data_IF_717879521031
#
_entry.id   IF_717879521031
#
_cell.length_a   1.000
_cell.length_b   1.000
_cell.length_c   1.000
_cell.angle_alpha   90.00
_cell.angle_beta   90.00
_cell.angle_gamma   90.00
#
_symmetry.space_group_name_H-M   'P 1'
#
loop_
_entity.id
_entity.type
_entity.pdbx_description
1 polymer ?
#
# COMPACT_ATOMS: atom_id res chain seq x y z
N UNK A 1 -39.91 -12.50 3.64
CA UNK A 1 -40.26 -11.14 2.12
C UNK A 1 -38.81 -10.93 1.57
N UNK A 2 -38.57 -11.91 0.72
CA UNK A 2 -37.87 -11.42 -0.16
C UNK A 2 -37.45 -9.95 -0.32
N UNK A 3 -36.68 -9.45 0.01
CA UNK A 3 -36.23 -8.10 -0.63
C UNK A 3 -34.85 -8.15 -2.13
N UNK A 4 -35.20 -8.18 -3.27
CA UNK A 4 -34.72 -8.35 -4.55
C UNK A 4 -33.13 -7.06 -4.59
N UNK A 5 -32.26 -7.88 -4.50
CA UNK A 5 -30.94 -6.99 -4.59
C UNK A 5 -29.66 -7.97 -4.90
N UNK A 6 -29.99 -9.32 -5.13
CA UNK A 6 -29.06 -9.99 -5.93
C UNK A 6 -27.77 -9.53 -6.62
N UNK A 7 -27.90 -8.60 -7.50
CA UNK A 7 -26.86 -7.78 -8.22
C UNK A 7 -25.75 -6.49 -7.46
N UNK A 8 -26.57 -6.07 -6.65
CA UNK A 8 -25.41 -5.07 -5.93
C UNK A 8 -24.65 -5.64 -4.96
N UNK A 9 -25.10 -6.68 -3.94
CA UNK A 9 -24.04 -7.39 -3.27
C UNK A 9 -23.49 -8.22 -4.11
N UNK A 10 -23.41 -8.46 -5.24
CA UNK A 10 -22.62 -9.78 -6.08
C UNK A 10 -21.56 -8.29 -6.61
N UNK A 11 -21.95 -7.40 -6.80
CA UNK A 11 -20.95 -6.80 -7.81
C UNK A 11 -19.80 -6.30 -6.68
N UNK A 12 -20.22 -5.91 -5.32
CA UNK A 12 -19.37 -5.31 -3.95
C UNK A 12 -18.52 -6.28 -3.70
N UNK A 13 -19.31 -7.66 -3.80
CA UNK A 13 -18.46 -8.64 -3.75
C UNK A 13 -17.29 -9.37 -4.48
N UNK A 14 -17.69 -9.20 -5.94
CA UNK A 14 -16.87 -9.30 -6.89
C UNK A 14 -15.55 -8.19 -6.61
N UNK A 15 -15.81 -6.56 -6.33
CA UNK A 15 -15.19 -5.79 -6.18
C UNK A 15 -13.87 -5.67 -5.37
N UNK A 16 -14.57 -6.47 -4.06
CA UNK A 16 -13.73 -7.16 -3.20
C UNK A 16 -12.59 -7.87 -3.05
N UNK A 17 -13.07 -9.05 -3.64
CA UNK A 17 -12.39 -10.31 -4.23
C UNK A 17 -11.03 -9.40 -5.39
N UNK A 18 -11.36 -8.36 -6.57
CA UNK A 18 -10.26 -7.85 -7.14
C UNK A 18 -9.49 -7.65 -6.58
N UNK A 19 -9.81 -6.37 -5.70
CA UNK A 19 -8.46 -5.62 -4.59
C UNK A 19 -7.73 -6.61 -3.99
N UNK A 20 -8.67 -7.50 -3.22
CA UNK A 20 -7.84 -8.82 -2.59
C UNK A 20 -6.56 -9.26 -3.47
N UNK A 21 -7.08 -9.68 -4.84
CA UNK A 21 -6.15 -10.70 -5.37
C UNK A 21 -4.99 -9.43 -6.08
N UNK A 22 -5.25 -8.15 -6.16
CA UNK A 22 -4.49 -7.53 -6.84
C UNK A 22 -3.64 -6.70 -6.24
N UNK A 23 -3.93 -6.58 -4.73
CA UNK A 23 -3.16 -6.45 -3.50
C UNK A 23 -1.85 -7.47 -3.22
N UNK A 24 -2.81 -8.91 -2.77
CA UNK A 24 -1.86 -9.96 -3.37
C UNK A 24 -0.26 -9.91 -4.14
N UNK A 25 -1.31 -9.66 -5.66
CA UNK A 25 0.08 -9.58 -6.77
C UNK A 25 1.16 -8.47 -6.36
N UNK A 26 0.64 -7.55 -6.54
CA UNK A 26 1.52 -6.42 -5.85
C UNK A 26 2.33 -6.56 -4.79
N UNK A 27 2.06 -6.96 -3.47
CA UNK A 27 2.85 -7.18 -2.40
C UNK A 27 3.74 -8.70 -2.72
N UNK A 28 3.61 -9.45 -3.74
CA UNK A 28 5.05 -10.53 -4.04
C UNK A 28 5.16 -9.59 -4.92
N UNK A 29 5.55 -8.98 -6.12
CA UNK A 29 6.03 -8.47 -6.67
C UNK A 29 7.36 -7.42 -6.12
N UNK A 30 6.47 -6.33 -5.12
CA UNK A 30 7.11 -5.86 -3.86
C UNK A 30 8.01 -6.51 -3.16
N UNK A 31 8.09 -7.78 -2.70
CA UNK A 31 9.02 -8.71 -2.00
C UNK A 31 10.05 -8.96 -3.21
N UNK A 32 9.39 -8.99 -4.38
CA UNK A 32 11.05 -10.11 -5.06
C UNK A 32 11.47 -8.75 -5.93
N UNK A 33 11.07 -7.46 -6.34
CA UNK A 33 11.79 -6.15 -6.49
C UNK A 33 12.79 -5.87 -5.11
N UNK A 34 11.86 -6.00 -3.78
CA UNK A 34 12.41 -5.70 -2.76
C UNK A 34 13.95 -6.80 -2.05
N UNK A 35 14.01 -7.97 -2.74
CA UNK A 35 14.81 -8.90 -2.65
C UNK A 35 15.79 -8.38 -3.14
N UNK A 36 15.68 -8.28 -4.89
CA UNK A 36 16.87 -8.41 -5.71
C UNK A 36 17.58 -6.96 -5.11
N UNK A 37 16.67 -5.74 -4.87
CA UNK A 37 17.27 -4.51 -4.44
C UNK A 37 18.26 -5.08 -3.04
N UNK A 38 17.82 -5.59 -2.39
CA UNK A 38 18.53 -5.89 -0.87
C UNK A 38 19.84 -6.60 -0.82
N UNK A 39 19.59 -7.76 -1.89
CA UNK A 39 20.76 -8.72 -2.65
C UNK A 39 21.88 -7.71 -3.15
N UNK A 40 21.21 -6.85 -4.30
CA UNK A 40 22.31 -6.08 -4.70
C UNK A 40 23.41 -5.49 -4.07
N UNK A 41 22.36 -4.75 -2.69
CA UNK A 41 23.58 -3.56 -1.44
C UNK A 41 23.98 -4.33 -1.20
N UNK A 42 24.07 -6.16 -0.66
CA UNK A 42 24.74 -6.84 0.13
C UNK A 42 25.73 -7.25 -0.51
N UNK A 43 25.62 -8.34 -1.86
CA UNK A 43 27.00 -8.74 -2.69
C UNK A 43 27.57 -7.64 -3.93
N UNK A 44 27.21 -6.65 -4.25
CA UNK A 44 27.70 -5.70 -4.58
C UNK A 44 27.46 -3.65 -4.57
N UNK A 45 28.00 -4.14 -3.05
CA UNK A 45 27.91 -2.36 -2.88
C UNK A 45 28.35 -1.33 -3.71
N UNK A 46 28.92 -1.35 -4.20
CA UNK A 46 30.37 -0.25 -5.77
C UNK A 46 29.40 -0.48 -6.25
N UNK A 47 28.44 -1.20 -6.63
CA UNK A 47 27.15 -0.93 -8.11
C UNK A 47 26.49 -0.23 -7.72
N UNK A 48 25.99 0.51 -6.32
CA UNK A 48 24.74 1.29 -6.60
C UNK A 48 24.95 2.41 -6.87
N UNK A 49 24.16 2.73 -7.06
CA UNK A 49 24.23 4.21 -7.50
C UNK A 49 23.78 5.20 -7.02
N UNK A 50 24.68 6.18 -6.72
CA UNK A 50 24.45 7.54 -5.54
C UNK A 50 23.73 8.52 -5.77
N UNK A 51 23.05 8.28 -7.11
CA UNK A 51 22.07 9.16 -7.81
C UNK A 51 20.89 8.79 -7.00
N UNK A 52 20.81 7.74 -7.25
CA UNK A 52 19.49 7.23 -6.67
C UNK A 52 19.35 6.64 -4.71
N UNK A 53 20.72 6.54 -4.38
CA UNK A 53 21.02 6.54 -3.07
C UNK A 53 21.51 7.41 -2.34
N UNK A 54 21.40 8.39 -1.68
CA UNK A 54 22.68 9.49 -1.92
C UNK A 54 23.07 8.59 -0.13
N UNK A 55 24.72 9.26 -0.20
CA UNK A 55 25.25 8.64 1.15
C UNK A 55 24.97 7.00 1.69
N UNK A 56 24.41 6.18 0.73
CA UNK A 56 24.52 4.91 0.96
C UNK A 56 25.96 4.14 1.56
N UNK A 57 27.02 4.62 0.92
CA UNK A 57 28.21 4.13 1.24
C UNK A 57 28.50 4.09 3.06
N UNK A 58 27.87 5.82 3.13
CA UNK A 58 27.82 6.40 4.67
C UNK A 58 27.28 5.65 5.68
N UNK A 59 26.10 4.89 5.06
CA UNK A 59 24.95 4.69 5.91
C UNK A 59 24.50 3.38 5.51
N UNK A 60 25.51 2.51 5.02
CA UNK A 60 25.02 0.96 4.43
C UNK A 60 24.23 0.43 4.94
N UNK A 61 24.10 -0.29 6.45
CA UNK A 61 23.49 -0.68 6.94
C UNK A 61 22.00 -0.15 7.30
N UNK A 62 21.74 1.35 7.74
CA UNK A 62 20.78 1.59 7.38
C UNK A 62 19.74 1.60 6.50
N UNK A 63 20.37 1.59 5.23
CA UNK A 63 19.27 1.41 3.92
C UNK A 63 18.71 0.13 3.51
N UNK A 64 19.98 -0.87 3.84
CA UNK A 64 19.67 -2.51 3.88
C UNK A 64 18.76 -2.50 5.02
N UNK A 65 18.75 -2.39 6.14
CA UNK A 65 17.61 -2.25 7.30
C UNK A 65 16.32 -1.89 6.97
N UNK A 66 16.23 -0.65 6.10
CA UNK A 66 14.88 -0.41 5.63
C UNK A 66 14.14 -1.09 4.65
N UNK A 67 15.30 -1.29 3.09
CA UNK A 67 15.07 -2.81 2.67
C UNK A 67 14.16 -3.44 3.13
N UNK A 68 14.76 -4.53 4.12
CA UNK A 68 13.91 -5.32 4.86
C UNK A 68 12.95 -5.18 6.07
N UNK A 69 13.29 -3.94 6.52
CA UNK A 69 11.44 -3.77 6.66
C UNK A 69 10.01 -3.14 5.94
N UNK A 70 10.48 -2.62 4.46
CA UNK A 70 10.03 -2.73 3.36
C UNK A 70 9.36 -3.86 2.79
N UNK A 71 10.06 -4.91 3.03
CA UNK A 71 9.98 -6.64 2.54
C UNK A 71 8.99 -7.13 3.65
N UNK A 72 8.81 -6.96 4.61
CA UNK A 72 8.45 -7.34 5.92
C UNK A 72 7.36 -7.05 6.04
N UNK A 73 6.77 -5.43 5.71
CA UNK A 73 5.89 -4.66 5.43
C UNK A 73 4.87 -5.22 4.44
N UNK A 74 5.23 -5.57 2.92
CA UNK A 74 5.07 -6.16 1.72
C UNK A 74 4.31 -7.72 1.80
N UNK A 75 5.11 -7.98 3.16
CA UNK A 75 4.37 -9.56 2.97
C UNK A 75 3.56 -9.53 4.74
N UNK A 76 3.26 -8.68 5.60
CA UNK A 76 2.33 -8.40 6.42
C UNK A 76 1.31 -7.86 5.60
N UNK A 77 1.16 -6.87 4.36
CA UNK A 77 0.43 -6.34 3.48
C UNK A 77 -0.35 -7.56 3.20
N UNK A 78 0.43 -8.69 2.45
CA UNK A 78 -0.01 -9.71 1.31
C UNK A 78 -0.78 -10.61 2.45
N UNK A 79 -0.35 -11.27 3.91
CA UNK A 79 -0.98 -11.59 4.65
C UNK A 79 -2.74 -11.09 4.86
N UNK A 80 -2.72 -9.72 5.19
CA UNK A 80 -3.69 -9.13 5.55
C UNK A 80 -5.07 -9.46 3.91
N UNK A 81 -4.14 -9.28 2.98
CA UNK A 81 -5.29 -9.22 1.64
C UNK A 81 -5.68 -10.28 1.40
N UNK A 82 -4.70 -11.29 1.78
CA UNK A 82 -5.13 -12.85 1.97
C UNK A 82 -6.17 -12.75 2.93
N UNK A 83 -6.16 -12.76 3.99
CA UNK A 83 -7.25 -12.81 5.20
C UNK A 83 -8.70 -12.39 4.73
N UNK A 84 -8.48 -10.69 3.86
CA UNK A 84 -9.60 -10.50 2.87
C UNK A 84 -10.49 -11.36 2.08
N UNK A 85 -9.22 -12.02 1.33
CA UNK A 85 -9.40 -12.81 0.23
C UNK A 85 -10.29 -14.43 0.97
N UNK A 86 -9.99 -14.78 1.98
CA UNK A 86 -10.85 -15.52 2.98
C UNK A 86 -11.93 -14.88 3.17
N UNK A 87 -12.21 -13.91 3.58
CA UNK A 87 -13.21 -13.19 4.30
C UNK A 87 -14.08 -13.09 3.10
N UNK A 88 -13.90 -12.47 2.02
CA UNK A 88 -14.47 -12.37 0.97
C UNK A 88 -15.31 -13.74 0.69
N UNK A 89 -14.47 -15.17 0.49
CA UNK A 89 -14.63 -16.53 -0.05
C UNK A 89 -15.87 -17.08 1.04
N UNK A 90 -15.56 -17.20 2.19
CA UNK A 90 -16.42 -17.40 3.13
C UNK A 90 -17.42 -16.42 4.00
N UNK A 91 -17.26 -15.15 2.88
CA UNK A 91 -18.78 -14.24 3.30
C UNK A 91 -18.52 -14.55 5.48
N UNK A 92 -16.98 -13.95 6.04
CA UNK A 92 -16.79 -13.80 7.37
C UNK A 92 -16.56 -12.13 7.87
N UNK A 93 -17.19 -11.52 7.67
CA UNK A 93 -16.83 -9.97 7.56
C UNK A 93 -15.50 -9.65 9.00
N UNK A 94 -15.80 -10.84 9.71
CA UNK A 94 -14.43 -10.53 10.71
C UNK A 94 -13.48 -10.60 10.15
N UNK A 95 -12.97 -11.39 8.87
CA UNK A 95 -11.49 -11.39 8.52
C UNK A 95 -11.43 -10.20 7.54
N UNK A 96 -12.28 -9.45 7.14
CA UNK A 96 -12.24 -8.15 6.52
C UNK A 96 -11.34 -7.08 7.48
N UNK A 97 -12.46 -7.23 8.66
CA UNK A 97 -12.02 -5.91 9.19
C UNK A 97 -10.57 -5.41 9.77
N UNK A 98 -9.51 -6.97 10.10
CA UNK A 98 -7.92 -6.05 9.78
C UNK A 98 -7.31 -5.25 8.89
N UNK A 99 -8.13 -5.53 7.63
CA UNK A 99 -7.66 -4.99 6.00
C UNK A 99 -8.06 -3.06 5.99
N UNK A 100 -9.09 -3.65 6.79
CA UNK A 100 -10.07 -2.38 6.48
C UNK A 100 -9.01 -1.10 7.60
N UNK A 101 -9.04 -1.61 8.65
CA UNK A 101 -8.79 -0.93 9.94
C UNK A 101 -7.01 -0.97 9.30
N UNK A 102 -5.91 -1.32 9.15
CA UNK A 102 -4.76 -1.17 8.19
C UNK A 102 -4.86 0.21 7.11
N UNK A 103 -5.71 0.05 6.52
CA UNK A 103 -6.05 0.76 5.55
C UNK A 103 -6.16 1.97 6.09
N UNK A 104 -7.13 2.15 7.29
CA UNK A 104 -7.69 3.48 7.51
C UNK A 104 -6.43 3.91 8.11
N UNK A 105 -5.62 3.86 9.12
CA UNK A 105 -4.83 4.28 9.46
C UNK A 105 -2.85 4.67 8.54
N UNK A 106 -3.42 3.54 7.20
CA UNK A 106 -2.18 4.10 5.80
C UNK A 106 -2.60 5.38 5.63
N UNK A 107 -4.11 5.07 5.04
CA UNK A 107 -4.79 6.35 4.50
C UNK A 107 -4.16 7.87 5.48
N UNK A 108 -4.65 7.53 6.85
CA UNK A 108 -3.85 9.18 7.32
C UNK A 108 -2.51 9.17 7.73
N UNK A 109 -1.65 8.12 7.79
CA UNK A 109 -0.57 8.13 7.83
C UNK A 109 0.17 9.19 6.13
N UNK A 110 -0.45 8.74 5.29
CA UNK A 110 -0.04 8.74 4.24
C UNK A 110 -0.68 10.13 3.87
N UNK A 111 -1.11 10.41 4.04
CA UNK A 111 -1.79 11.81 3.57
C UNK A 111 -0.98 13.09 4.56
N UNK A 112 -0.75 12.64 5.66
CA UNK A 112 0.02 13.48 7.17
C UNK A 112 1.23 13.57 6.65
N UNK A 113 1.81 12.26 5.90
CA UNK A 113 3.56 12.33 4.91
C UNK A 113 3.75 13.26 4.22
N UNK A 114 2.10 13.67 2.87
CA UNK A 114 2.58 13.95 1.97
C UNK A 114 2.64 15.43 2.30
N UNK A 115 1.75 16.25 3.76
CA UNK A 115 1.53 17.23 3.85
C UNK A 115 2.94 17.92 4.34
N UNK A 116 3.81 16.93 5.36
CA UNK A 116 5.10 17.42 5.94
C UNK A 116 5.86 17.84 4.66
N UNK A 117 6.16 16.57 3.74
CA UNK A 117 7.16 16.18 2.54
C UNK A 117 6.81 17.96 1.59
N UNK A 118 5.88 18.23 1.29
CA UNK A 118 5.30 19.36 0.27
C UNK A 118 6.17 20.71 1.20
N UNK A 119 5.36 20.62 2.39
CA UNK A 119 6.63 21.88 3.58
C UNK A 119 7.52 21.62 3.02
N UNK A 120 8.51 20.04 3.58
CA UNK A 120 10.05 20.47 3.36
C UNK A 120 10.55 20.94 2.19
N UNK A 121 10.15 20.53 0.92
CA UNK A 121 10.10 20.81 -0.14
C UNK A 121 10.01 22.49 -0.33
N UNK A 122 8.88 22.79 -0.49
CA UNK A 122 8.25 24.37 -0.34
C UNK A 122 9.69 25.27 0.58
N UNK A 123 9.88 24.60 1.56
CA UNK A 123 11.04 25.53 2.34
C UNK A 123 12.28 25.65 1.73
N UNK A 124 12.70 24.15 0.92
CA UNK A 124 14.07 23.99 0.59
C UNK A 124 13.92 24.49 -1.32
N UNK A 125 13.02 25.33 -1.47
CA UNK A 125 12.98 26.06 -3.04
C UNK A 125 12.10 25.54 -4.10
N UNK A 126 11.95 23.92 -3.57
CA UNK A 126 11.39 23.24 -4.96
C UNK A 126 9.89 22.58 -4.58
N UNK A 127 9.08 24.01 -5.02
CA UNK A 127 7.89 24.24 -4.81
C UNK A 127 6.90 23.42 -5.81
N UNK A 128 7.19 23.45 -7.21
CA UNK A 128 6.93 22.87 -8.17
C UNK A 128 6.59 22.01 -8.39
N UNK A 129 7.73 20.96 -7.58
CA UNK A 129 8.23 19.63 -7.67
C UNK A 129 6.92 19.31 -6.28
N UNK A 130 7.03 19.62 -5.43
CA UNK A 130 6.02 19.65 -4.46
C UNK A 130 5.22 19.64 -5.22
N UNK A 131 3.95 20.76 -5.47
CA UNK A 131 2.55 20.69 -6.02
C UNK A 131 1.99 19.29 -7.16
N UNK A 132 3.47 19.31 -7.72
CA UNK A 132 2.98 17.82 -8.85
C UNK A 132 2.92 16.80 -8.10
N UNK A 133 3.91 16.19 -6.87
CA UNK A 133 3.57 15.18 -6.14
C UNK A 133 2.56 15.32 -5.27
N UNK A 134 1.79 16.58 -4.58
CA UNK A 134 0.61 16.29 -3.81
C UNK A 134 -0.68 16.21 -4.35
N UNK A 135 -0.56 16.70 -6.20
CA UNK A 135 -1.48 16.08 -7.13
C UNK A 135 -1.71 14.50 -7.31
N UNK A 136 -0.17 14.01 -7.42
CA UNK A 136 -0.39 12.65 -7.58
C UNK A 136 -1.21 12.02 -6.47
N UNK A 137 -0.29 12.32 -5.47
CA UNK A 137 -0.77 11.96 -4.06
C UNK A 137 -2.51 11.90 -4.29
N UNK A 138 -2.98 12.81 -3.85
CA UNK A 138 -4.32 13.36 -4.55
C UNK A 138 -4.98 11.98 -4.81
N UNK A 139 -4.61 11.57 -6.53
CA UNK A 139 -5.18 10.77 -6.99
C UNK A 139 -4.86 9.20 -6.65
N UNK A 140 -4.40 9.11 -5.95
CA UNK A 140 -3.67 7.68 -5.36
C UNK A 140 -4.54 7.68 -4.37
N UNK A 141 -4.73 8.30 -3.11
CA UNK A 141 -4.96 8.74 -2.17
C UNK A 141 -6.72 8.35 -2.51
N UNK A 142 -7.27 9.05 -3.25
CA UNK A 142 -8.48 8.68 -3.97
C UNK A 142 -8.72 7.50 -4.41
N UNK A 143 -8.14 7.03 -5.11
CA UNK A 143 -8.38 5.33 -5.75
C UNK A 143 -8.05 4.45 -4.46
N UNK A 144 -7.34 4.99 -3.01
CA UNK A 144 -7.36 4.11 -2.25
C UNK A 144 -8.57 4.06 -1.47
N UNK A 145 -9.33 5.40 -1.41
CA UNK A 145 -10.32 5.79 -0.80
C UNK A 145 -11.33 4.71 -1.02
N UNK A 146 -11.90 4.88 -2.29
CA UNK A 146 -12.54 3.97 -3.29
C UNK A 146 -12.52 3.26 -2.95
N UNK A 147 -11.31 1.68 -2.87
CA UNK A 147 -11.10 0.62 -2.75
C UNK A 147 -11.61 0.00 -0.97
N UNK A 148 -11.37 1.35 -0.05
CA UNK A 148 -11.78 1.13 1.52
C UNK A 148 -13.29 1.00 1.48
N UNK A 149 -13.75 1.81 0.58
CA UNK A 149 -15.17 1.92 0.58
C UNK A 149 -15.96 0.88 0.03
N UNK A 150 -15.11 0.11 -0.83
CA UNK A 150 -15.81 -0.92 -1.49
C UNK A 150 -16.03 -1.98 -0.71
N UNK A 151 -14.75 -2.13 0.03
CA UNK A 151 -14.60 -2.95 1.40
C UNK A 151 -15.79 -2.79 2.57
N UNK A 152 -15.79 -1.20 2.96
CA UNK A 152 -15.92 -1.25 3.62
C UNK A 152 -17.81 -1.78 3.53
N UNK A 153 -18.26 -1.43 2.63
CA UNK A 153 -19.38 -1.55 2.01
C UNK A 153 -20.08 -2.86 1.62
N UNK A 154 -19.07 -3.77 1.27
CA UNK A 154 -19.02 -5.67 1.35
C UNK A 154 -19.40 -5.85 3.24
N UNK A 155 -18.85 -5.41 3.86
CA UNK A 155 -18.52 -5.67 5.50
C UNK A 155 -19.92 -4.55 6.06
N UNK A 156 -20.54 -3.52 5.77
CA UNK A 156 -21.80 -3.25 5.57
C UNK A 156 -22.53 -4.15 5.37
N UNK A 157 -22.91 -4.71 4.13
CA UNK A 157 -23.97 -5.27 3.40
C UNK A 157 -24.09 -7.14 3.88
N UNK A 158 -23.59 -7.73 4.68
CA UNK A 158 -23.04 -8.55 5.32
C UNK A 158 -23.26 -8.60 7.09
#
# INVERSE_FOLDING_TARGET
>A
MEKTCCCRSCTVATGTAIIAVLEIIGGIFQMIQGSIVANEMISHPDRIPDKHYPYFKDHTAVYITFQFIGIFMALAYTIVSGLLFQGYRTRNVRLCLPWLYWNYISLGLTAIGVVILFFALALNGYFVVGLIMVLISIVVLGIAVYFVLVVQRFVDDN
#
